data_IF_660188890702
#
_entry.id   IF_660188890702
#
_cell.length_a   1.000
_cell.length_b   1.000
_cell.length_c   1.000
_cell.angle_alpha   90.00
_cell.angle_beta   90.00
_cell.angle_gamma   90.00
#
_symmetry.space_group_name_H-M   'P 1'
#
loop_
_entity.id
_entity.type
_entity.pdbx_description
1 polymer ?
#
# COMPACT_ATOMS: atom_id res chain seq x y z
N UNK A 1 3.25 7.18 -3.64
CA UNK A 1 3.16 7.47 -2.32
C UNK A 1 3.95 6.48 -1.59
N UNK A 2 3.95 6.26 -0.33
CA UNK A 2 4.38 4.62 0.09
C UNK A 2 4.50 5.10 1.77
N UNK A 3 4.60 4.29 2.41
CA UNK A 3 4.90 4.45 4.27
C UNK A 3 5.70 5.22 4.07
N UNK A 4 6.04 6.23 5.00
CA UNK A 4 7.16 6.67 5.70
C UNK A 4 8.70 6.25 5.88
N UNK A 5 8.02 5.15 7.26
CA UNK A 5 9.58 4.63 7.27
C UNK A 5 10.34 3.78 6.61
N UNK A 6 9.49 3.03 5.27
CA UNK A 6 10.10 2.89 3.84
C UNK A 6 10.97 4.21 3.53
N UNK A 7 10.84 4.82 3.24
CA UNK A 7 11.87 5.98 2.87
C UNK A 7 12.63 6.29 4.05
N UNK A 8 12.57 6.18 5.57
CA UNK A 8 13.73 5.93 6.47
C UNK A 8 14.72 5.04 6.18
N UNK A 9 14.21 3.91 6.15
CA UNK A 9 14.94 2.59 6.11
C UNK A 9 15.58 2.54 4.68
N UNK A 10 15.35 2.89 3.35
CA UNK A 10 15.89 3.59 2.24
C UNK A 10 17.21 4.80 2.33
N UNK A 11 16.98 5.68 3.37
CA UNK A 11 18.18 6.69 2.80
C UNK A 11 18.96 6.11 3.84
N UNK A 12 18.95 5.41 4.81
CA UNK A 12 19.89 4.94 5.44
C UNK A 12 20.39 3.93 5.01
N UNK A 13 20.11 2.70 4.19
CA UNK A 13 20.21 2.09 3.36
C UNK A 13 21.31 2.41 2.03
N UNK A 14 21.17 3.70 1.26
CA UNK A 14 21.32 4.60 0.64
C UNK A 14 23.09 4.96 1.43
N UNK A 15 23.06 5.68 2.47
CA UNK A 15 24.22 5.76 3.12
C UNK A 15 25.42 5.31 3.13
N UNK A 16 24.73 3.60 3.37
CA UNK A 16 25.95 2.32 3.37
C UNK A 16 26.02 2.03 2.38
N UNK A 17 25.28 2.07 1.52
CA UNK A 17 25.28 1.33 0.11
C UNK A 17 24.40 1.99 -1.34
N UNK A 18 25.71 2.38 -1.26
CA UNK A 18 25.12 3.56 -3.16
C UNK A 18 24.83 2.39 -4.39
N UNK A 19 24.72 1.41 -4.08
CA UNK A 19 24.04 0.54 -5.38
C UNK A 19 22.25 0.16 -5.27
N UNK A 20 21.30 0.36 -3.91
CA UNK A 20 20.42 0.30 -4.01
C UNK A 20 19.60 1.29 -4.71
N UNK A 21 18.28 0.50 -4.98
CA UNK A 21 17.91 1.73 -6.17
C UNK A 21 16.40 1.11 -6.19
N UNK A 22 15.80 2.35 -6.03
CA UNK A 22 13.96 2.04 -5.92
C UNK A 22 13.45 2.27 -7.26
N UNK A 23 12.70 1.71 -7.48
CA UNK A 23 12.10 1.42 -9.23
C UNK A 23 10.38 1.49 -9.22
N UNK A 24 10.41 2.27 -10.16
CA UNK A 24 9.09 2.28 -10.65
C UNK A 24 8.57 1.49 -11.35
N UNK A 25 8.08 0.46 -11.27
CA UNK A 25 7.44 -0.83 -11.63
C UNK A 25 9.12 -1.31 -12.50
N UNK A 26 9.48 -0.74 -13.77
CA UNK A 26 10.56 -1.23 -14.54
C UNK A 26 11.95 -0.15 -14.51
N UNK A 27 11.10 1.14 -13.95
CA UNK A 27 11.98 2.35 -14.27
C UNK A 27 12.90 2.44 -13.36
N UNK A 28 14.09 2.64 -13.07
CA UNK A 28 15.18 3.36 -11.99
C UNK A 28 13.58 4.44 -10.99
N UNK A 29 13.88 4.92 -10.49
CA UNK A 29 13.60 6.28 -9.49
C UNK A 29 13.99 6.17 -8.44
N UNK A 30 14.35 7.96 -9.05
CA UNK A 30 15.21 8.52 -7.88
C UNK A 30 14.32 9.19 -6.37
N UNK A 31 13.64 8.10 -5.57
CA UNK A 31 12.82 8.25 -4.65
C UNK A 31 13.42 9.52 -3.67
N UNK A 32 14.28 9.97 -3.48
CA UNK A 32 15.05 11.01 -2.50
C UNK A 32 14.73 12.48 -3.37
N UNK A 33 15.20 12.59 -4.31
CA UNK A 33 14.81 14.27 -4.75
C UNK A 33 13.56 14.25 -5.33
N UNK A 34 12.51 12.79 -5.00
CA UNK A 34 11.58 13.46 -5.99
C UNK A 34 10.26 13.40 -4.71
N UNK A 35 10.78 13.22 -3.42
CA UNK A 35 9.47 13.41 -2.27
C UNK A 35 8.82 15.05 -2.49
N UNK A 36 7.71 14.75 -2.13
CA UNK A 36 6.81 16.11 -1.84
C UNK A 36 6.74 16.19 -0.54
N UNK A 37 6.16 15.36 0.39
CA UNK A 37 6.02 15.75 1.63
C UNK A 37 6.03 14.31 2.22
N UNK A 38 6.47 14.51 3.53
CA UNK A 38 6.24 13.29 4.56
C UNK A 38 5.71 13.62 5.78
N UNK A 39 5.26 12.51 6.37
CA UNK A 39 4.98 12.90 7.82
C UNK A 39 4.83 11.36 8.82
N UNK A 40 6.00 11.32 9.63
CA UNK A 40 5.66 10.36 10.91
C UNK A 40 4.87 10.18 11.25
N UNK A 41 4.03 10.76 11.99
CA UNK A 41 3.01 10.30 12.96
C UNK A 41 1.64 9.24 11.57
N UNK A 42 1.36 10.36 10.70
CA UNK A 42 1.00 9.26 9.15
C UNK A 42 1.37 7.88 9.11
N UNK A 43 2.42 7.91 8.71
CA UNK A 43 3.54 7.42 8.72
C UNK A 43 3.41 7.28 6.63
N UNK A 44 3.24 8.53 6.42
CA UNK A 44 2.85 8.63 4.71
C UNK A 44 4.15 9.58 4.22
N UNK A 45 4.38 9.45 3.00
CA UNK A 45 5.25 10.13 2.48
C UNK A 45 4.69 10.04 0.81
N UNK A 46 4.83 10.88 -0.14
CA UNK A 46 4.35 11.45 -1.26
C UNK A 46 5.66 12.24 -2.31
N UNK A 47 5.63 11.52 -3.49
CA UNK A 47 6.55 11.78 -4.25
C UNK A 47 5.98 12.56 -5.62
N UNK A 48 6.41 12.96 -6.45
CA UNK A 48 6.31 13.41 -7.79
C UNK A 48 6.35 12.54 -8.86
N UNK A 49 5.63 12.26 -10.04
CA UNK A 49 6.03 11.40 -10.94
C UNK A 49 5.97 11.79 -12.23
N UNK A 50 6.92 12.01 -13.15
CA UNK A 50 6.96 12.80 -14.15
C UNK A 50 6.03 12.27 -15.68
N UNK A 51 5.07 12.68 -16.23
CA UNK A 51 4.07 11.64 -17.69
C UNK A 51 5.22 11.26 -18.44
N UNK A 52 6.91 11.45 -18.23
CA UNK A 52 7.94 10.73 -18.89
C UNK A 52 8.36 9.54 -17.89
N UNK A 53 8.14 9.58 -17.00
CA UNK A 53 8.25 8.10 -16.13
C UNK A 53 7.45 7.24 -15.81
N UNK A 54 6.23 7.79 -15.91
CA UNK A 54 4.97 7.02 -15.94
C UNK A 54 5.34 6.43 -16.97
N UNK A 55 4.95 6.89 -18.67
CA UNK A 55 5.17 6.40 -19.81
C UNK A 55 6.25 5.16 -19.85
N UNK A 56 7.52 5.52 -19.75
CA UNK A 56 8.67 4.46 -19.44
C UNK A 56 8.00 3.48 -18.43
N UNK A 57 8.19 3.62 -17.68
CA UNK A 57 7.26 2.41 -16.95
C UNK A 57 6.17 1.33 -17.03
N UNK A 58 5.77 2.45 -18.17
CA UNK A 58 4.46 1.38 -18.42
C UNK A 58 3.35 1.20 -17.83
N UNK A 59 3.29 2.39 -16.22
CA UNK A 59 2.75 1.58 -15.45
C UNK A 59 1.47 2.40 -15.32
N UNK A 60 0.31 1.78 -15.05
CA UNK A 60 -1.20 2.76 -15.09
C UNK A 60 -1.38 3.48 -13.63
N UNK A 61 -1.51 4.90 -13.77
CA UNK A 61 -1.75 5.71 -12.66
C UNK A 61 -3.64 5.46 -12.37
N UNK A 62 -3.61 5.52 -11.19
CA UNK A 62 -5.23 5.79 -11.10
C UNK A 62 -5.32 7.46 -11.27
N UNK A 63 -6.70 7.60 -11.91
CA UNK A 63 -7.14 9.00 -11.82
C UNK A 63 -7.63 9.65 -11.10
N UNK A 64 -6.89 10.48 -9.91
CA UNK A 64 -7.84 10.87 -8.82
C UNK A 64 -7.89 12.09 -9.04
N UNK A 65 -8.02 12.78 -10.40
CA UNK A 65 -8.22 14.17 -10.58
C UNK A 65 -9.87 14.39 -10.15
N UNK A 66 -10.12 15.51 -9.97
CA UNK A 66 -11.57 16.35 -9.71
C UNK A 66 -12.57 15.66 -8.69
N UNK A 67 -13.52 15.10 -9.24
CA UNK A 67 -14.79 14.69 -7.95
C UNK A 67 -13.97 13.52 -7.16
N UNK A 68 -12.96 12.43 -7.99
CA UNK A 68 -12.63 11.52 -7.40
C UNK A 68 -11.29 11.91 -6.21
N UNK A 69 -11.84 13.23 -5.67
CA UNK A 69 -10.12 13.86 -4.57
C UNK A 69 -10.99 14.37 -4.03
N UNK A 70 -10.95 14.66 -2.36
CA UNK A 70 -10.72 13.53 -1.34
C UNK A 70 -10.74 12.17 -1.84
N UNK A 71 -10.03 11.00 -1.34
CA UNK A 71 -10.85 9.93 -1.84
C UNK A 71 -12.07 10.06 -0.79
N UNK A 72 -13.16 9.51 -1.19
CA UNK A 72 -14.06 8.97 -0.29
C UNK A 72 -13.99 8.06 0.99
N UNK A 73 -14.54 8.29 1.94
CA UNK A 73 -14.31 7.15 3.11
C UNK A 73 -15.23 6.33 2.58
N UNK A 74 -14.76 4.90 2.69
CA UNK A 74 -15.35 3.79 2.57
C UNK A 74 -16.29 3.19 3.39
N UNK A 75 -16.98 2.28 2.81
CA UNK A 75 -18.16 1.72 3.51
C UNK A 75 -17.97 0.36 4.53
N UNK A 76 -18.66 0.32 5.73
CA UNK A 76 -18.32 -1.50 6.21
C UNK A 76 -18.90 -1.95 5.41
N UNK A 77 -18.28 -3.14 5.14
CA UNK A 77 -18.37 -3.80 3.88
C UNK A 77 -18.06 -3.68 3.02
N UNK A 78 -17.44 -2.72 2.81
CA UNK A 78 -17.03 -2.49 1.03
C UNK A 78 -15.83 -3.44 0.94
N UNK A 79 -15.86 -4.05 -0.47
CA UNK A 79 -14.75 -4.82 -1.08
C UNK A 79 -13.72 -3.43 -1.33
N UNK A 80 -12.46 -4.18 -0.90
CA UNK A 80 -11.26 -3.52 -1.31
C UNK A 80 -9.99 -4.43 -1.61
N UNK A 81 -9.29 -4.26 -2.58
CA UNK A 81 -8.29 -5.07 -2.90
C UNK A 81 -6.92 -3.87 -2.64
N UNK A 82 -5.87 -4.60 -2.30
CA UNK A 82 -4.53 -4.46 -1.76
C UNK A 82 -3.41 -5.23 -2.38
N UNK A 83 -2.77 -4.75 -2.71
CA UNK A 83 -1.32 -5.72 -2.63
C UNK A 83 0.06 -4.87 -2.84
N UNK A 84 0.89 -5.64 -2.95
CA UNK A 84 2.55 -5.28 -2.80
C UNK A 84 3.72 -6.25 -3.21
N UNK A 85 4.62 -6.30 -2.57
CA UNK A 85 6.15 -7.09 -3.05
C UNK A 85 5.96 -7.67 -1.29
N UNK A 86 5.65 -8.76 -1.11
CA UNK A 86 5.86 -9.55 0.14
C UNK A 86 7.58 -9.61 0.35
N UNK A 87 8.32 -9.32 1.37
CA UNK A 87 10.14 -9.76 1.48
C UNK A 87 10.45 -11.28 1.19
N UNK A 88 9.70 -12.10 1.84
CA UNK A 88 9.24 -13.69 1.74
C UNK A 88 9.85 -14.03 0.44
N UNK A 89 8.81 -13.36 -0.84
CA UNK A 89 9.12 -13.53 -2.00
C UNK A 89 9.34 -13.03 -2.86
N UNK A 90 10.74 -12.49 -2.40
CA UNK A 90 11.90 -11.78 -2.82
C UNK A 90 12.92 -13.28 -3.59
N UNK A 91 12.80 -13.03 -4.49
CA UNK A 91 14.39 -14.11 -5.08
C UNK A 91 15.63 -13.78 -5.21
N UNK A 92 16.37 -13.22 -5.13
CA UNK A 92 18.06 -13.20 -5.17
C UNK A 92 18.16 -13.67 -6.81
N UNK A 93 18.50 -12.88 -7.23
CA UNK A 93 18.78 -13.23 -9.01
C UNK A 93 20.38 -12.22 -9.56
N UNK A 94 21.36 -13.02 -9.69
CA UNK A 94 22.42 -12.84 -9.72
C UNK A 94 22.79 -12.65 -11.35
N UNK A 95 23.73 -11.01 -11.05
CA UNK A 95 24.90 -10.72 -10.00
C UNK A 95 24.26 -10.04 -8.69
N UNK A 96 23.38 -8.75 -8.88
CA UNK A 96 23.00 -8.09 -8.06
C UNK A 96 21.44 -7.56 -8.23
N UNK A 97 20.26 -8.55 -8.57
CA UNK A 97 19.00 -8.50 -8.93
C UNK A 97 18.34 -8.63 -7.60
N UNK A 98 16.71 -8.72 -7.58
CA UNK A 98 16.64 -9.80 -6.88
C UNK A 98 14.97 -9.21 -7.73
N UNK A 99 14.04 -10.92 -7.68
CA UNK A 99 12.69 -10.49 -8.61
C UNK A 99 11.60 -10.81 -7.14
N UNK A 100 10.59 -9.90 -7.68
CA UNK A 100 9.88 -9.20 -6.72
C UNK A 100 8.65 -10.34 -6.87
N UNK A 101 7.61 -11.32 -6.17
CA UNK A 101 6.72 -11.82 -6.82
C UNK A 101 5.06 -10.73 -5.99
N UNK A 102 4.60 -10.46 -6.94
CA UNK A 102 3.75 -9.57 -6.36
C UNK A 102 2.84 -10.57 -5.51
N UNK A 103 1.98 -9.70 -4.08
CA UNK A 103 0.90 -10.48 -3.53
C UNK A 103 -0.66 -8.99 -3.67
N UNK A 104 -1.49 -9.85 -4.00
CA UNK A 104 -2.73 -9.57 -4.13
C UNK A 104 -3.81 -10.14 -3.52
N UNK A 105 -4.72 -9.38 -2.52
CA UNK A 105 -5.64 -9.61 -1.90
C UNK A 105 -7.33 -9.37 -2.02
N UNK A 106 -8.14 -9.43 -2.28
CA UNK A 106 -9.49 -9.26 -2.16
C UNK A 106 -10.36 -9.48 -0.94
N UNK A 107 -10.84 -8.59 -0.15
CA UNK A 107 -11.36 -9.00 1.19
C UNK A 107 -12.47 -7.37 1.46
N UNK A 108 -13.47 -7.56 2.56
CA UNK A 108 -13.70 -6.86 2.87
C UNK A 108 -13.82 -5.70 4.45
N UNK A 109 -13.79 -4.48 4.12
CA UNK A 109 -13.63 -3.40 5.25
C UNK A 109 -14.43 -3.77 6.35
N UNK A 110 -14.03 -4.13 7.80
CA UNK A 110 -14.71 -4.53 8.91
C UNK A 110 -14.61 -3.64 9.62
N UNK A 111 -14.10 -2.72 9.77
CA UNK A 111 -14.62 -1.04 10.72
C UNK A 111 -13.36 0.05 10.26
N UNK A 112 -13.81 1.63 10.34
CA UNK A 112 -12.90 2.63 10.09
C UNK A 112 -13.16 3.50 11.21
N UNK A 113 -12.09 3.92 11.20
CA UNK A 113 -11.90 5.52 12.03
C UNK A 113 -11.28 6.21 11.39
N UNK A 114 -10.77 7.56 11.87
CA UNK A 114 -10.74 8.37 11.29
C UNK A 114 -9.26 8.38 10.53
N UNK A 115 -8.33 7.50 11.02
CA UNK A 115 -6.53 7.30 10.82
C UNK A 115 -6.07 6.03 9.80
N UNK A 116 -8.03 4.97 9.79
CA UNK A 116 -7.22 3.49 9.23
C UNK A 116 -8.58 2.84 9.33
N UNK A 117 -8.27 2.08 8.18
CA UNK A 117 -9.11 1.03 7.61
C UNK A 117 -8.95 -0.24 7.85
N UNK A 118 -9.78 -0.97 8.58
CA UNK A 118 -9.36 -2.41 9.59
C UNK A 118 -9.56 -3.24 8.19
N UNK A 119 -9.18 -4.16 7.98
CA UNK A 119 -9.87 -5.53 7.41
C UNK A 119 -9.57 -6.44 7.98
N UNK A 120 -10.37 -7.64 7.52
CA UNK A 120 -9.54 -9.06 7.97
C UNK A 120 -9.86 -10.23 7.21
N UNK A 121 -8.61 -11.26 6.78
CA UNK A 121 -8.90 -12.15 5.64
C UNK A 121 -9.24 -13.64 6.44
N UNK A 122 -10.45 -13.87 6.34
CA UNK A 122 -10.62 -15.52 6.13
C UNK A 122 -11.00 -16.17 4.87
N UNK A 123 -10.33 -17.39 5.07
CA UNK A 123 -10.27 -18.34 3.60
C UNK A 123 -10.96 -18.71 3.34
N UNK A 124 -12.45 -18.94 3.70
CA UNK A 124 -13.77 -19.35 3.25
C UNK A 124 -14.67 -17.72 2.38
N UNK A 125 -14.14 -16.71 3.22
CA UNK A 125 -15.08 -15.48 2.57
C UNK A 125 -14.39 -14.73 1.15
N UNK A 126 -12.90 -14.78 1.69
CA UNK A 126 -12.12 -13.93 0.92
C UNK A 126 -11.44 -14.42 -0.05
N UNK A 127 -10.59 -13.80 -0.81
CA UNK A 127 -9.99 -14.39 -2.24
C UNK A 127 -8.66 -13.66 -1.86
N UNK A 128 -6.98 -14.42 -2.45
CA UNK A 128 -5.82 -13.70 -2.29
C UNK A 128 -5.68 -14.63 -4.24
N UNK A 129 -5.21 -13.79 -4.96
CA UNK A 129 -3.81 -14.27 -5.46
C UNK A 129 -2.80 -14.32 -5.23
N UNK A 130 -2.09 -15.27 -4.92
CA UNK A 130 -1.14 -15.87 -4.55
C UNK A 130 -0.05 -16.18 -5.91
N UNK A 131 0.52 -14.82 -6.15
CA UNK A 131 1.66 -15.44 -7.47
C UNK A 131 2.78 -16.40 -6.92
N UNK A 132 3.14 -16.66 -5.38
CA UNK A 132 4.38 -17.33 -4.64
C UNK A 132 3.32 -18.37 -3.52
N UNK A 133 3.75 -19.53 -4.07
CA UNK A 133 3.03 -20.74 -3.22
C UNK A 133 3.80 -20.92 -1.87
N UNK A 134 5.00 -19.78 -1.36
CA UNK A 134 5.34 -19.57 -0.24
C UNK A 134 4.81 -19.26 0.66
N UNK A 135 4.19 -18.41 0.59
CA UNK A 135 2.92 -17.73 1.13
C UNK A 135 2.10 -18.50 1.58
N UNK A 136 1.94 -18.46 2.95
CA UNK A 136 0.73 -19.28 3.68
C UNK A 136 -0.58 -18.43 3.48
N UNK A 137 -1.45 -19.33 3.61
CA UNK A 137 -3.18 -18.42 3.49
C UNK A 137 -3.49 -17.38 4.44
N UNK A 138 -3.22 -17.92 5.92
CA UNK A 138 -3.45 -17.48 7.28
C UNK A 138 -1.68 -17.14 7.79
N UNK A 139 -1.25 -16.07 8.06
CA UNK A 139 -0.33 -16.16 8.86
C UNK A 139 1.08 -15.54 7.96
N UNK A 140 0.75 -15.26 6.74
CA UNK A 140 1.34 -14.87 5.46
C UNK A 140 2.01 -13.58 5.97
N UNK A 141 3.46 -13.04 6.19
CA UNK A 141 4.34 -12.29 6.87
C UNK A 141 4.12 -11.56 5.17
N UNK A 142 3.64 -10.54 5.43
CA UNK A 142 3.54 -9.46 4.38
C UNK A 142 4.39 -7.98 4.76
N UNK A 143 5.63 -8.41 5.17
CA UNK A 143 6.46 -7.54 5.38
C UNK A 143 6.93 -7.01 3.78
N UNK A 144 7.12 -6.09 3.93
CA UNK A 144 7.55 -5.14 2.32
C UNK A 144 6.27 -4.86 1.67
N UNK A 145 5.02 -5.02 2.00
CA UNK A 145 3.65 -4.72 1.16
C UNK A 145 2.96 -3.24 1.52
N UNK A 146 4.66 -2.54 3.10
CA UNK A 146 4.23 -1.39 3.37
C UNK A 146 4.26 -0.02 2.05
N UNK A 147 3.26 0.68 2.17
CA UNK A 147 2.86 1.65 1.08
C UNK A 147 1.85 0.88 -0.26
N UNK A 148 2.01 -0.35 -0.30
CA UNK A 148 0.90 -0.84 -0.89
C UNK A 148 0.06 -0.62 -0.87
N UNK A 149 -0.90 -0.05 -2.14
CA UNK A 149 -2.07 0.32 -2.44
C UNK A 149 -3.03 0.09 -1.59
N UNK A 150 -4.37 0.41 -1.32
CA UNK A 150 -5.69 -0.04 -1.35
C UNK A 150 -6.77 0.78 -1.73
N UNK A 151 -7.64 -0.07 -2.63
CA UNK A 151 -8.58 0.44 -3.61
C UNK A 151 -10.03 0.00 -3.41
N UNK A 152 -11.02 0.84 -3.34
CA UNK A 152 -12.03 0.35 -3.06
C UNK A 152 -12.84 0.51 -4.51
N UNK A 153 -13.55 -0.44 -4.82
CA UNK A 153 -13.98 -1.04 -6.13
C UNK A 153 -16.00 -0.81 -5.78
N UNK A 154 -16.05 0.33 -6.39
CA UNK A 154 -18.00 0.39 -6.13
C UNK A 154 -18.35 0.73 -7.52
N UNK A 155 -19.96 0.03 -7.79
CA UNK A 155 -20.76 0.58 -9.10
C UNK A 155 -21.38 1.99 -8.70
N UNK A 156 -21.30 2.80 -9.96
CA UNK A 156 -22.15 3.45 -9.80
C UNK A 156 -23.05 3.99 -11.49
N UNK A 157 -24.72 3.99 -11.56
CA UNK A 157 -24.72 4.32 -12.65
C UNK A 157 -24.44 2.94 -13.95
N UNK A 158 -24.19 1.91 -13.52
CA UNK A 158 -23.53 0.63 -14.38
C UNK A 158 -22.11 0.97 -14.71
N UNK A 159 -21.04 2.04 -14.12
CA UNK A 159 -19.68 2.17 -14.24
C UNK A 159 -19.06 1.61 -12.95
N UNK A 160 -18.26 0.69 -12.97
CA UNK A 160 -17.18 0.66 -12.34
C UNK A 160 -16.57 1.48 -11.49
N UNK A 161 -16.00 1.75 -10.38
CA UNK A 161 -15.07 2.99 -10.45
C UNK A 161 -14.31 2.07 -9.28
N UNK A 162 -12.76 2.91 -9.62
CA UNK A 162 -11.52 2.68 -8.46
C UNK A 162 -11.31 3.44 -7.83
N UNK A 163 -11.11 3.49 -6.88
CA UNK A 163 -10.38 4.77 -5.91
C UNK A 163 -9.88 4.13 -4.90
N UNK A 164 -8.17 4.80 -5.14
CA UNK A 164 -7.39 4.33 -3.97
C UNK A 164 -8.02 5.10 -2.66
N UNK A 165 -8.59 4.23 -1.30
CA UNK A 165 -8.97 4.74 0.12
C UNK A 165 -7.71 4.57 1.03
N UNK A 166 -6.43 4.04 1.13
CA UNK A 166 -5.79 4.00 1.93
C UNK A 166 -4.30 3.38 1.18
N UNK A 167 -3.47 2.90 2.09
CA UNK A 167 -2.14 1.79 1.91
C UNK A 167 -1.41 1.18 3.04
N UNK A 168 -1.00 0.51 2.84
CA UNK A 168 -0.67 -0.54 3.71
C UNK A 168 -0.01 0.02 4.98
N UNK A 169 0.08 -0.56 5.95
CA UNK A 169 0.85 0.09 7.01
C UNK A 169 1.14 -1.20 8.07
N UNK A 170 0.11 -2.09 8.63
CA UNK A 170 0.69 -3.26 8.92
C UNK A 170 -0.33 -4.39 8.36
N UNK A 171 0.74 -5.15 7.65
CA UNK A 171 -0.28 -6.72 6.82
C UNK A 171 0.28 -7.33 8.01
N UNK A 172 -0.30 -9.12 8.01
CA UNK A 172 -0.68 -9.93 8.96
C UNK A 172 0.98 -10.20 9.28
N UNK A 173 1.15 -11.06 10.47
CA UNK A 173 2.37 -10.58 11.32
C UNK A 173 2.08 -12.32 11.78
N UNK A 174 1.34 -13.19 11.20
CA UNK A 174 1.37 -14.85 11.82
C UNK A 174 1.58 -14.94 12.82
N UNK A 175 0.72 -14.63 13.82
CA UNK A 175 1.09 -15.10 15.08
C UNK A 175 -0.34 -15.04 15.60
N UNK A 176 -1.48 -15.35 14.70
CA UNK A 176 -3.22 -15.85 15.74
C UNK A 176 -3.19 -16.75 16.57
N UNK A 177 -3.09 -16.36 17.90
CA UNK A 177 -3.79 -17.49 19.15
C UNK A 177 -5.23 -17.91 19.39
N UNK A 178 -5.31 -18.80 19.40
CA UNK A 178 -6.86 -18.92 19.85
C UNK A 178 -8.12 -18.74 18.43
N UNK A 179 -8.84 -18.31 19.04
CA UNK A 179 -9.81 -17.85 17.65
C UNK A 179 -9.80 -16.98 16.88
N UNK A 180 -8.56 -16.19 16.85
CA UNK A 180 -7.52 -15.46 15.67
C UNK A 180 -6.89 -16.62 14.94
N UNK A 181 -6.36 -17.81 15.15
CA UNK A 181 -5.49 -18.13 14.72
C UNK A 181 -5.82 -18.76 12.83
N UNK A 182 -7.10 -18.29 13.30
CA UNK A 182 -8.08 -18.73 11.52
C UNK A 182 -8.02 -17.54 10.36
N UNK A 183 -7.34 -16.16 11.37
CA UNK A 183 -7.63 -14.82 10.74
C UNK A 183 -6.57 -14.04 10.70
N UNK A 184 -5.96 -13.60 9.53
CA UNK A 184 -5.30 -12.43 8.78
C UNK A 184 -6.19 -10.81 9.61
N UNK A 185 -5.01 -10.21 10.23
CA UNK A 185 -5.96 -8.69 10.43
C UNK A 185 -4.80 -7.61 9.48
N UNK A 186 -5.68 -7.05 8.89
CA UNK A 186 -4.76 -6.21 7.96
C UNK A 186 -5.01 -4.08 8.45
N UNK A 187 -4.14 -3.43 9.03
CA UNK A 187 -4.51 -2.09 8.96
C UNK A 187 -4.04 -1.32 7.99
N UNK A 188 -4.70 -0.19 7.02
CA UNK A 188 -4.30 0.56 6.23
C UNK A 188 -4.30 1.64 6.53
N UNK A 189 -3.51 2.61 6.11
CA UNK A 189 -3.40 4.39 6.65
C UNK A 189 -4.49 4.79 5.50
N UNK A 190 -5.62 5.49 5.80
CA UNK A 190 -6.75 6.61 5.26
C UNK A 190 -5.76 7.37 4.64
N UNK A 191 -5.49 7.38 2.87
CA UNK A 191 -5.00 8.67 2.49
C UNK A 191 -5.59 9.73 1.76
N UNK A 192 -6.85 9.91 2.50
CA UNK A 192 -7.33 11.36 2.68
C UNK A 192 -6.89 12.50 3.40
N UNK A 193 -5.43 12.32 3.83
CA UNK A 193 -5.00 13.49 4.56
C UNK A 193 -3.82 14.33 3.02
N UNK A 194 -3.95 13.30 2.61
CA UNK A 194 -3.10 13.51 0.98
C UNK A 194 -3.93 15.15 0.40
N UNK A 195 -3.38 15.96 -0.15
CA UNK A 195 -3.53 16.81 -0.99
C UNK A 195 -3.41 16.86 -2.33
N UNK A 196 -4.34 17.26 -3.56
CA UNK A 196 -4.05 17.19 -4.75
C UNK A 196 -2.67 17.63 -5.77
N UNK A 197 -2.05 18.36 -4.43
CA UNK A 197 -0.86 18.55 -5.32
C UNK A 197 0.65 17.83 -4.44
N UNK A 198 0.17 16.46 -3.51
CA UNK A 198 1.01 15.86 -2.71
C UNK A 198 1.55 16.26 -1.49
N UNK A 199 0.89 17.18 -0.78
CA UNK A 199 1.23 17.78 0.36
C UNK A 199 0.60 17.33 1.35
N UNK A 200 0.78 17.07 2.77
CA UNK A 200 -0.46 16.11 3.84
C UNK A 200 -0.92 16.97 4.76
N UNK A 201 -1.68 17.11 5.30
CA UNK A 201 -3.06 18.08 5.62
C UNK A 201 -2.56 17.12 6.91
N UNK A 202 -2.38 18.01 7.75
CA UNK A 202 -2.14 17.50 9.71
C UNK A 202 -3.52 17.89 9.46
N UNK A 203 -4.57 17.32 10.47
CA UNK A 203 -5.55 17.97 10.96
C UNK A 203 -4.71 17.72 12.43
N UNK A 204 -5.35 19.16 13.37
CA UNK A 204 -4.84 19.34 14.58
C UNK A 204 -5.63 18.38 15.06
N UNK A 205 -4.71 17.66 16.36
CA UNK A 205 -4.70 16.62 17.02
C UNK A 205 -6.36 16.94 17.83
N UNK A 206 -7.73 17.01 17.54
CA UNK A 206 -8.72 17.30 18.77
C UNK A 206 -8.12 16.21 20.13
N UNK A 207 -7.62 16.81 20.86
CA UNK A 207 -7.53 15.72 22.35
C UNK A 207 -9.24 15.54 22.28
N UNK A 208 -9.52 14.61 22.74
CA UNK A 208 -10.56 13.46 23.34
C UNK A 208 -10.22 13.00 24.63
#
# INVERSE_FOLDING_TARGET
MTANHVVEVFEADREENVSNTCLLRTVRFDLLNKIIDRNTDLDIATFSVTENELAESEAQALDCRGANWPPPKPLESAPISFGGFPEECAIPSLPTNAVFAGFVSLTYVQDITQREIIATYDSNRDSRVIIDERLPDVGANLSGCSGGPVIVHYERNMTHHYCPVGMIIVGAKGEGTGLMAGWDMYRFRRIHFIQPDGSILIQPSNSF
#
